data_IF_515603284488
#
_entry.id   IF_515603284488
#
_cell.length_a   1.000
_cell.length_b   1.000
_cell.length_c   1.000
_cell.angle_alpha   90.00
_cell.angle_beta   90.00
_cell.angle_gamma   90.00
#
_symmetry.space_group_name_H-M   'P 1'
#
loop_
_entity.id
_entity.type
_entity.pdbx_description
1 polymer ?
#
# COMPACT_ATOMS: atom_id res chain seq x y z
N UNK A 1 24.20 5.14 7.50
CA UNK A 1 23.36 6.33 6.79
C UNK A 1 23.20 6.09 5.37
N UNK A 2 23.45 4.99 4.58
CA UNK A 2 23.50 4.79 3.04
C UNK A 2 21.55 4.16 3.05
N UNK A 3 21.61 3.60 4.33
CA UNK A 3 20.35 2.71 3.95
C UNK A 3 18.57 4.14 4.18
N UNK A 4 18.87 4.89 5.30
CA UNK A 4 17.88 5.95 5.26
C UNK A 4 18.30 6.91 4.33
N UNK A 5 19.30 6.89 3.97
CA UNK A 5 19.19 8.11 2.10
C UNK A 5 18.72 7.70 1.33
N UNK A 6 18.78 5.87 0.96
CA UNK A 6 17.99 5.56 -0.15
C UNK A 6 16.49 4.85 0.08
N UNK A 7 16.03 5.02 1.38
CA UNK A 7 14.76 4.96 2.14
C UNK A 7 13.98 6.35 1.55
N UNK A 8 14.63 7.42 1.79
CA UNK A 8 14.32 8.54 1.52
C UNK A 8 13.98 8.95 0.43
N UNK A 9 15.33 9.05 -0.27
CA UNK A 9 15.11 9.00 -1.92
C UNK A 9 13.54 8.20 -2.87
N UNK A 10 13.49 6.87 -2.21
CA UNK A 10 12.84 6.01 -2.51
C UNK A 10 11.10 6.56 -2.22
N UNK A 11 10.71 7.42 -1.10
CA UNK A 11 9.54 8.01 -0.80
C UNK A 11 9.26 9.08 -1.76
N UNK A 12 10.34 9.52 -2.34
CA UNK A 12 9.83 10.48 -3.74
C UNK A 12 8.99 10.62 -4.53
N UNK A 13 9.04 9.27 -4.97
CA UNK A 13 8.37 8.75 -5.88
C UNK A 13 6.71 8.42 -5.44
N UNK A 14 6.55 8.03 -4.67
CA UNK A 14 4.65 8.06 -4.14
C UNK A 14 4.25 9.45 -3.86
N UNK A 15 5.48 10.51 -2.95
CA UNK A 15 4.76 11.90 -2.73
C UNK A 15 4.44 11.91 -3.87
N UNK A 16 5.84 12.51 -5.08
CA UNK A 16 5.24 13.40 -5.80
C UNK A 16 3.66 13.34 -6.33
N UNK A 17 3.10 11.82 -6.31
CA UNK A 17 1.45 11.53 -6.74
C UNK A 17 0.80 13.04 -6.07
N UNK A 18 1.04 13.42 -4.72
CA UNK A 18 -0.09 14.48 -4.06
C UNK A 18 -0.34 15.29 -4.48
N UNK A 19 0.27 16.30 -4.90
CA UNK A 19 -0.15 17.57 -5.77
C UNK A 19 -0.83 17.46 -6.86
N UNK A 20 -1.05 16.47 -7.83
CA UNK A 20 -1.83 15.99 -9.08
C UNK A 20 -3.14 15.69 -8.16
N UNK A 21 -3.14 14.84 -6.76
CA UNK A 21 -4.33 15.01 -6.29
C UNK A 21 -5.44 16.28 -6.10
N UNK A 22 -4.23 16.92 -5.38
CA UNK A 22 -4.76 18.12 -4.24
C UNK A 22 -4.95 19.00 -5.56
N UNK A 23 -4.65 19.14 -7.12
CA UNK A 23 -4.98 19.95 -8.37
C UNK A 23 -6.35 19.14 -8.87
N UNK A 24 -6.37 18.40 -9.12
CA UNK A 24 -7.77 16.72 -9.45
C UNK A 24 -8.83 17.76 -8.47
N UNK A 25 -8.87 16.90 -7.00
CA UNK A 25 -9.80 17.68 -5.96
C UNK A 25 -9.74 18.96 -6.10
N UNK A 26 -8.98 19.57 -5.82
CA UNK A 26 -9.31 21.40 -5.83
C UNK A 26 -10.12 22.32 -7.07
N UNK A 27 -10.09 21.30 -8.63
CA UNK A 27 -10.74 21.78 -9.81
C UNK A 27 -12.01 21.27 -9.16
N UNK A 28 -12.37 19.71 -8.73
CA UNK A 28 -13.13 19.06 -8.70
C UNK A 28 -14.37 19.73 -7.73
N UNK A 29 -13.81 20.18 -6.84
CA UNK A 29 -14.50 21.17 -5.57
C UNK A 29 -14.91 22.32 -6.38
N UNK A 30 -14.30 22.91 -6.48
CA UNK A 30 -14.75 24.18 -7.21
C UNK A 30 -15.74 23.94 -8.67
N UNK A 31 -16.10 22.71 -9.20
CA UNK A 31 -17.17 22.81 -9.73
C UNK A 31 -18.50 21.83 -9.63
N UNK A 32 -18.18 21.37 -8.48
CA UNK A 32 -18.77 19.94 -7.86
C UNK A 32 -18.82 20.80 -5.88
N UNK A 33 -19.05 22.38 -5.54
CA UNK A 33 -18.86 22.78 -4.21
C UNK A 33 -20.10 21.57 -3.46
N UNK A 34 -20.89 21.27 -3.72
CA UNK A 34 -21.89 20.20 -2.81
C UNK A 34 -21.15 19.49 -2.37
N UNK A 35 -20.41 18.73 -3.13
CA UNK A 35 -19.86 17.54 -3.14
C UNK A 35 -18.59 17.65 -1.70
N UNK A 36 -18.57 18.93 -1.24
CA UNK A 36 -17.75 19.27 0.12
C UNK A 36 -18.81 19.03 1.14
N UNK A 37 -19.71 19.08 1.10
CA UNK A 37 -21.35 19.21 1.91
C UNK A 37 -21.41 17.71 2.63
N UNK A 38 -20.74 16.69 2.06
CA UNK A 38 -21.53 15.14 2.17
C UNK A 38 -22.22 15.20 1.14
N UNK A 39 -23.18 14.15 0.91
CA UNK A 39 -24.38 13.52 0.43
C UNK A 39 -25.40 13.99 1.29
N UNK A 40 -25.98 14.91 1.97
CA UNK A 40 -26.58 15.41 2.74
C UNK A 40 -27.76 16.03 2.19
N UNK A 41 -28.60 15.30 2.11
CA UNK A 41 -30.31 16.29 1.66
C UNK A 41 -29.89 17.02 0.58
N UNK A 42 -30.52 16.30 -0.54
CA UNK A 42 -31.58 16.67 -1.58
C UNK A 42 -31.03 18.36 -2.35
N UNK A 43 -29.71 18.37 -2.26
CA UNK A 43 -29.88 19.22 -3.62
C UNK A 43 -29.16 18.60 -4.44
N UNK A 44 -29.99 18.46 -5.34
CA UNK A 44 -30.15 17.79 -6.88
C UNK A 44 -29.00 18.79 -7.91
N UNK A 45 -27.47 18.28 -7.59
CA UNK A 45 -27.19 18.60 -8.23
C UNK A 45 -26.62 18.29 -10.04
N UNK A 46 -27.64 18.90 -10.20
CA UNK A 46 -27.36 18.27 -11.63
C UNK A 46 -26.73 19.41 -13.12
N UNK A 47 -25.88 18.82 -14.02
CA UNK A 47 -25.41 19.06 -14.72
C UNK A 47 -23.76 18.88 -14.87
N UNK A 48 -23.25 18.76 -16.29
CA UNK A 48 -22.40 18.39 -16.76
C UNK A 48 -21.44 19.16 -16.11
N UNK A 49 -20.99 20.34 -15.66
CA UNK A 49 -19.93 20.64 -14.92
C UNK A 49 -19.57 20.14 -13.11
N UNK A 50 -20.83 19.64 -12.85
CA UNK A 50 -20.62 18.98 -11.37
C UNK A 50 -20.89 17.72 -11.28
N UNK A 51 -20.93 16.62 -13.18
CA UNK A 51 -20.53 15.68 -12.62
C UNK A 51 -18.58 15.25 -13.16
N UNK A 52 -18.62 16.38 -13.58
CA UNK A 52 -17.12 15.83 -14.37
C UNK A 52 -16.36 16.79 -12.76
N UNK A 53 -16.65 17.74 -12.21
CA UNK A 53 -16.41 18.03 -10.73
C UNK A 53 -15.90 16.96 -9.67
N UNK A 54 -17.27 16.09 -9.72
CA UNK A 54 -17.50 15.05 -9.16
C UNK A 54 -16.23 13.81 -9.52
N UNK A 55 -16.21 13.75 -10.83
CA UNK A 55 -15.84 12.69 -10.83
C UNK A 55 -14.30 12.83 -10.93
N UNK A 56 -13.59 13.96 -11.02
CA UNK A 56 -12.22 15.09 -10.71
C UNK A 56 -11.78 14.76 -8.92
N UNK A 57 -13.13 14.67 -7.83
CA UNK A 57 -12.52 14.69 -7.03
C UNK A 57 -12.66 13.10 -6.47
N UNK A 58 -13.60 12.05 -7.42
CA UNK A 58 -13.19 10.50 -7.28
C UNK A 58 -11.97 10.09 -7.95
N UNK A 59 -11.70 11.03 -8.54
CA UNK A 59 -9.96 10.69 -9.59
C UNK A 59 -9.20 11.14 -8.19
N UNK A 60 -8.58 12.04 -7.94
CA UNK A 60 -7.86 12.72 -6.97
C UNK A 60 -8.05 11.69 -5.44
N UNK A 61 -9.47 11.09 -4.98
CA UNK A 61 -9.49 10.69 -3.76
C UNK A 61 -9.02 9.32 -3.63
N UNK A 62 -9.17 8.82 -5.15
CA UNK A 62 -8.37 7.82 -5.47
C UNK A 62 -7.28 7.08 -4.82
N UNK A 63 -6.47 8.00 -5.58
CA UNK A 63 -5.03 8.36 -5.70
C UNK A 63 -4.43 8.29 -3.79
N UNK A 64 -5.28 9.14 -3.29
CA UNK A 64 -4.93 9.46 -1.66
C UNK A 64 -5.35 8.23 -1.00
N UNK A 65 -6.66 7.50 -1.34
CA UNK A 65 -7.00 6.52 -0.42
C UNK A 65 -5.89 5.07 -0.38
N UNK A 66 -5.09 5.15 -1.90
CA UNK A 66 -4.42 4.10 -1.84
C UNK A 66 -3.04 4.63 -1.66
N UNK A 67 -2.86 5.37 -1.00
CA UNK A 67 -1.37 5.59 -0.73
C UNK A 67 -0.30 4.59 -0.39
N UNK A 68 -1.04 3.82 0.89
CA UNK A 68 -0.60 2.58 1.50
C UNK A 68 0.43 2.08 0.08
N UNK A 69 -0.50 1.74 -0.85
CA UNK A 69 0.41 0.47 -1.63
C UNK A 69 1.30 1.17 -2.90
N UNK A 70 0.86 3.15 -2.82
CA UNK A 70 2.14 3.58 -3.37
C UNK A 70 3.12 3.46 -2.76
N UNK A 71 3.07 3.44 -1.20
CA UNK A 71 4.17 3.62 -0.56
C UNK A 71 5.01 2.37 -0.80
N UNK A 72 4.52 1.40 -0.79
CA UNK A 72 5.14 -0.08 -0.67
C UNK A 72 5.37 -0.57 -2.08
N UNK A 73 5.00 -0.18 -3.11
CA UNK A 73 5.70 -0.35 -4.55
C UNK A 73 6.50 0.94 -4.97
N UNK A 74 6.54 1.89 -4.55
CA UNK A 74 7.62 2.85 -4.37
C UNK A 74 8.91 2.48 -3.64
N UNK A 75 8.75 2.50 -2.26
CA UNK A 75 9.90 1.86 -1.90
C UNK A 75 10.24 0.45 -2.02
N UNK A 76 9.21 -0.59 -2.68
CA UNK A 76 9.87 -1.88 -2.85
C UNK A 76 10.78 -1.49 -4.11
N UNK A 77 10.57 -0.41 -5.10
CA UNK A 77 11.73 -0.45 -6.67
C UNK A 77 12.89 0.28 -6.17
N UNK A 78 12.34 1.68 -5.64
CA UNK A 78 13.79 2.30 -5.25
C UNK A 78 14.65 1.80 -3.95
N UNK A 79 13.96 0.93 -3.46
CA UNK A 79 14.79 0.42 -2.56
C UNK A 79 15.59 -0.86 -3.01
N UNK A 80 15.38 -1.35 -4.71
CA UNK A 80 16.00 -2.32 -4.95
C UNK A 80 17.67 -1.94 -5.48
N UNK A 81 18.18 -2.89 -5.76
CA UNK A 81 19.54 -2.70 -6.03
C UNK A 81 19.46 -2.48 -7.78
N UNK A 82 18.49 -2.69 -8.33
CA UNK A 82 18.91 -3.20 -10.13
C UNK A 82 16.73 -2.14 -10.43
N UNK A 83 16.33 -1.36 -9.15
CA UNK A 83 15.27 -0.47 -9.49
C UNK A 83 14.29 -1.41 -10.52
N UNK A 84 13.95 -2.25 -10.53
CA UNK A 84 13.55 -2.96 -11.73
C UNK A 84 12.24 -3.55 -10.84
N UNK A 85 11.38 -3.47 -11.35
CA UNK A 85 9.52 -4.15 -11.28
C UNK A 85 9.63 -5.17 -10.61
N UNK A 86 10.52 -5.90 -9.94
CA UNK A 86 10.44 -7.44 -9.26
C UNK A 86 9.87 -6.92 -7.50
N UNK A 87 10.94 -5.68 -7.43
CA UNK A 87 11.24 -5.42 -6.11
C UNK A 87 10.08 -4.75 -6.08
N UNK A 88 9.58 -4.03 -6.69
CA UNK A 88 8.03 -3.71 -6.80
C UNK A 88 6.43 -4.67 -6.57
N UNK A 89 6.80 -6.13 -6.97
CA UNK A 89 6.18 -6.57 -6.99
C UNK A 89 6.34 -7.43 -5.75
N UNK A 90 7.51 -7.35 -5.23
CA UNK A 90 7.48 -8.16 -3.93
C UNK A 90 6.45 -7.32 -2.64
N UNK A 91 6.80 -6.25 -2.82
CA UNK A 91 6.33 -5.36 -1.58
C UNK A 91 5.05 -5.01 -2.00
N UNK A 92 4.54 -5.38 -3.23
CA UNK A 92 2.95 -5.59 -3.11
C UNK A 92 2.36 -6.91 -2.76
N UNK A 93 3.71 -7.88 -2.97
CA UNK A 93 2.87 -9.02 -2.18
C UNK A 93 2.99 -8.79 -0.83
N UNK A 94 3.82 -8.51 -0.12
CA UNK A 94 4.28 -7.94 1.14
C UNK A 94 3.23 -7.34 2.18
N UNK A 95 2.86 -6.26 1.15
CA UNK A 95 1.78 -5.37 1.39
C UNK A 95 0.22 -6.02 1.62
N UNK A 96 0.15 -6.63 0.82
CA UNK A 96 -1.18 -7.43 0.10
C UNK A 96 -1.31 -8.74 1.71
N UNK A 97 -0.40 -9.43 1.53
CA UNK A 97 -0.16 -10.47 2.54
C UNK A 97 -0.93 -9.79 3.92
N UNK A 98 0.50 -8.80 4.65
CA UNK A 98 0.28 -8.13 5.99
C UNK A 98 -0.93 -7.46 6.10
N UNK A 99 -1.38 -6.57 5.10
CA UNK A 99 -2.75 -6.14 5.14
C UNK A 99 -4.01 -7.02 5.38
N UNK A 100 -3.88 -8.28 4.98
CA UNK A 100 -5.27 -9.24 4.94
C UNK A 100 -4.85 -10.12 6.04
N UNK A 101 -3.60 -10.36 6.34
CA UNK A 101 -3.51 -11.48 7.78
C UNK A 101 -3.72 -10.58 9.34
N UNK A 102 -3.90 -8.88 9.23
CA UNK A 102 -4.05 -8.12 10.28
C UNK A 102 -5.35 -7.62 9.87
N UNK A 103 -5.94 -8.18 9.45
CA UNK A 103 -7.62 -7.51 9.07
C UNK A 103 -8.48 -8.02 10.44
N UNK A 104 -8.95 -6.87 10.83
CA UNK A 104 -10.01 -7.24 11.97
C UNK A 104 -10.33 -9.17 12.28
N UNK A 105 -11.01 -8.80 11.02
CA UNK A 105 -12.04 -10.25 10.82
C UNK A 105 -11.07 -11.16 11.16
N UNK A 106 -9.55 -11.28 10.50
CA UNK A 106 -8.32 -12.88 10.59
C UNK A 106 -7.81 -12.78 12.05
N UNK A 107 -8.11 -11.23 12.65
CA UNK A 107 -6.71 -11.27 14.22
C UNK A 107 -7.91 -11.78 14.85
N UNK A 108 -9.57 -11.21 14.84
CA UNK A 108 -10.29 -11.90 15.59
C UNK A 108 -10.80 -13.37 16.09
N UNK A 109 -10.22 -13.79 15.20
CA UNK A 109 -10.52 -15.19 14.47
C UNK A 109 -8.77 -16.22 15.42
N UNK A 110 -7.92 -15.64 15.40
CA UNK A 110 -6.84 -15.73 15.90
C UNK A 110 -6.35 -15.50 17.31
N UNK A 111 -7.31 -14.59 17.06
CA UNK A 111 -6.81 -14.01 18.75
C UNK A 111 -8.64 -13.71 19.73
N UNK A 112 -8.69 -14.23 20.34
CA UNK A 112 -10.34 -14.06 20.01
C UNK A 112 -10.95 -12.68 21.29
N UNK A 113 -9.40 -13.44 22.06
CA UNK A 113 -9.03 -11.86 23.42
C UNK A 113 -9.27 -10.27 23.14
N UNK A 114 -8.62 -10.30 21.99
CA UNK A 114 -9.04 -8.37 21.38
C UNK A 114 -10.09 -8.67 20.67
N UNK A 115 -10.98 -9.25 20.57
CA UNK A 115 -12.97 -8.70 20.14
C UNK A 115 -13.05 -8.19 20.75
N UNK A 116 -12.73 -8.09 22.20
CA UNK A 116 -13.55 -6.99 23.07
C UNK A 116 -12.68 -6.08 23.78
N UNK A 117 -11.66 -5.76 23.45
CA UNK A 117 -10.90 -4.95 22.97
C UNK A 117 -11.58 -3.59 21.87
N UNK A 118 -11.86 -2.72 21.84
CA UNK A 118 -12.43 -1.61 20.77
C UNK A 118 -10.84 -0.45 20.70
N UNK A 119 -10.40 -0.66 21.10
CA UNK A 119 -9.01 0.05 20.54
C UNK A 119 -8.06 -0.93 19.57
N UNK A 120 -7.66 -1.76 20.10
CA UNK A 120 -7.26 -3.23 19.18
C UNK A 120 -8.14 -3.15 18.21
N UNK A 121 -9.48 -3.26 17.72
CA UNK A 121 -10.15 -3.77 16.88
C UNK A 121 -9.88 -2.20 16.02
N UNK A 122 -10.04 -0.87 16.12
CA UNK A 122 -9.60 0.42 15.56
C UNK A 122 -8.93 0.05 14.73
N UNK A 123 -7.23 -0.15 15.46
CA UNK A 123 -5.91 -0.40 15.07
C UNK A 123 -5.87 -1.44 13.69
N UNK A 124 -6.26 -2.54 13.88
CA UNK A 124 -5.94 -3.22 12.78
C UNK A 124 -7.67 -3.14 11.80
N UNK A 125 -8.85 -2.66 11.98
CA UNK A 125 -9.57 -1.68 11.00
C UNK A 125 -8.52 -0.76 9.78
N UNK A 126 -7.83 0.37 10.71
CA UNK A 126 -6.84 0.74 9.60
C UNK A 126 -5.65 0.43 9.86
N UNK A 127 -5.08 -0.85 9.57
CA UNK A 127 -3.73 -1.62 9.16
C UNK A 127 -3.23 -1.17 7.97
N UNK A 128 -4.48 -0.70 6.66
CA UNK A 128 -4.41 -0.48 5.25
C UNK A 128 -3.64 0.99 5.39
N UNK A 129 -2.81 1.62 5.93
CA UNK A 129 -2.14 2.89 6.21
C UNK A 129 -0.91 2.49 5.37
N UNK A 130 -0.12 4.01 5.35
CA UNK A 130 1.23 4.54 4.42
C UNK A 130 1.97 4.10 5.30
N UNK A 131 2.47 3.62 7.08
CA UNK A 131 3.27 3.33 7.48
C UNK A 131 3.89 1.84 7.20
N UNK A 132 2.38 1.29 7.49
CA UNK A 132 2.40 -0.69 7.28
C UNK A 132 2.88 -0.50 5.14
N UNK A 133 2.46 0.35 4.47
CA UNK A 133 3.09 0.39 3.46
C UNK A 133 4.62 0.60 3.33
N UNK A 134 4.92 1.30 4.14
CA UNK A 134 6.85 1.98 4.14
C UNK A 134 6.81 0.33 4.65
N UNK A 135 6.92 -0.40 5.41
CA UNK A 135 7.03 -1.66 6.38
C UNK A 135 7.45 -2.76 5.10
N UNK A 136 6.18 -2.87 4.20
CA UNK A 136 6.23 -3.67 3.14
C UNK A 136 6.93 -3.32 2.17
N UNK A 137 6.88 -2.44 1.55
CA UNK A 137 7.75 -1.72 0.77
C UNK A 137 9.57 -2.39 1.18
N UNK A 138 9.68 -1.72 2.46
CA UNK A 138 11.30 -2.57 2.88
C UNK A 138 11.49 -3.67 2.62
N UNK A 139 10.22 -4.85 3.37
CA UNK A 139 10.68 -6.17 3.61
C UNK A 139 10.97 -6.34 2.08
N UNK A 140 9.48 -6.43 0.76
CA UNK A 140 10.04 -6.49 -0.24
C UNK A 140 11.06 -6.14 -1.01
N UNK A 141 11.57 -5.00 -0.85
CA UNK A 141 12.81 -4.83 -1.44
C UNK A 141 14.16 -5.43 -0.59
N UNK A 142 13.78 -5.95 0.33
CA UNK A 142 15.41 -7.04 1.71
C UNK A 142 15.22 -7.92 0.97
N UNK A 143 13.80 -8.39 0.46
CA UNK A 143 13.49 -9.54 -0.06
C UNK A 143 14.08 -10.15 -1.90
N UNK A 144 14.29 -9.06 -2.47
CA UNK A 144 14.52 -8.52 -3.54
C UNK A 144 15.93 -8.90 -3.85
N UNK A 145 17.00 -8.28 -2.93
CA UNK A 145 18.35 -7.97 -3.05
C UNK A 145 18.49 -9.22 -2.45
N UNK A 146 18.15 -10.02 -1.50
CA UNK A 146 18.86 -10.91 -0.65
C UNK A 146 18.65 -12.19 -2.50
N UNK A 147 17.23 -12.32 -2.84
CA UNK A 147 16.95 -13.63 -2.99
C UNK A 147 17.03 -13.54 -4.54
N UNK A 148 16.91 -12.28 -5.13
CA UNK A 148 17.26 -12.44 -6.52
C UNK A 148 18.08 -13.15 -7.62
N UNK A 149 19.29 -13.57 -6.67
CA UNK A 149 20.26 -14.70 -7.52
C UNK A 149 19.94 -15.92 -7.07
N UNK A 150 19.09 -16.37 -6.65
CA UNK A 150 18.90 -17.59 -5.75
C UNK A 150 18.79 -18.50 -6.72
N UNK A 151 19.93 -19.36 -6.45
CA UNK A 151 19.48 -20.96 -7.70
C UNK A 151 18.91 -21.96 -6.71
N UNK A 152 17.33 -22.07 -7.57
CA UNK A 152 16.79 -23.33 -6.81
C UNK A 152 17.43 -24.67 -7.65
N UNK A 153 17.11 -26.06 -6.68
CA UNK A 153 17.15 -27.42 -7.56
C UNK A 153 16.44 -27.35 -9.05
N UNK A 154 16.78 -28.27 -9.83
CA UNK A 154 16.27 -28.35 -11.21
C UNK A 154 14.99 -28.96 -10.91
N UNK A 155 14.37 -29.41 -10.45
CA UNK A 155 12.82 -29.50 -9.84
C UNK A 155 12.08 -28.71 -9.72
N UNK A 156 12.82 -27.60 -8.99
CA UNK A 156 12.04 -25.71 -9.05
C UNK A 156 12.88 -24.90 -9.81
N UNK A 157 13.23 -25.49 -10.67
CA UNK A 157 14.40 -24.67 -11.61
C UNK A 157 13.44 -23.51 -12.42
N UNK A 158 12.31 -23.37 -12.17
CA UNK A 158 11.35 -22.50 -13.20
C UNK A 158 11.18 -21.49 -12.38
N UNK A 159 10.91 -21.55 -10.63
CA UNK A 159 10.94 -20.58 -9.85
C UNK A 159 12.48 -20.00 -9.32
N UNK A 160 13.51 -20.07 -9.96
CA UNK A 160 14.74 -19.87 -9.79
C UNK A 160 14.97 -17.63 -10.29
N UNK A 161 15.90 -17.61 -9.36
CA UNK A 161 16.09 -16.35 -9.68
C UNK A 161 14.83 -15.22 -9.06
N UNK A 162 14.52 -14.12 -10.03
CA UNK A 162 13.84 -13.02 -9.44
C UNK A 162 12.21 -13.37 -9.59
N UNK A 163 11.83 -15.01 -9.63
CA UNK A 163 10.65 -15.27 -10.01
C UNK A 163 10.67 -15.93 -8.23
N UNK A 164 11.60 -15.98 -8.00
CA UNK A 164 11.70 -16.73 -6.71
C UNK A 164 11.39 -15.64 -5.00
N UNK A 165 11.55 -14.32 -5.72
CA UNK A 165 11.75 -13.23 -5.01
C UNK A 165 10.27 -13.25 -4.15
N UNK A 166 9.23 -13.33 -5.22
CA UNK A 166 7.71 -12.92 -4.87
C UNK A 166 7.24 -13.97 -3.84
N UNK A 167 7.79 -15.10 -3.58
CA UNK A 167 7.23 -16.60 -3.00
C UNK A 167 7.82 -15.74 -1.67
N UNK A 168 9.47 -15.88 -1.86
CA UNK A 168 10.39 -15.60 -0.23
C UNK A 168 9.35 -14.46 0.07
N UNK A 169 8.91 -13.48 -0.42
CA UNK A 169 8.54 -12.10 0.29
C UNK A 169 7.03 -12.56 0.95
N UNK A 170 6.40 -13.31 0.19
CA UNK A 170 5.02 -13.70 1.04
C UNK A 170 5.52 -14.22 2.32
N UNK A 171 6.22 -15.20 1.89
CA UNK A 171 6.75 -16.18 3.66
C UNK A 171 7.24 -15.53 4.37
N UNK A 172 8.39 -14.68 4.32
CA UNK A 172 8.75 -13.31 5.13
C UNK A 172 7.44 -12.55 5.66
N UNK A 173 6.62 -12.03 4.79
CA UNK A 173 5.45 -11.29 5.38
C UNK A 173 4.71 -12.25 6.08
N UNK A 174 4.13 -13.05 6.05
CA UNK A 174 4.15 -14.10 7.39
C UNK A 174 4.39 -14.15 8.35
N UNK A 175 5.67 -14.26 9.15
CA UNK A 175 6.04 -14.12 9.61
C UNK A 175 6.12 -12.72 10.58
N UNK A 176 6.66 -11.43 9.26
CA UNK A 176 6.17 -10.09 10.01
C UNK A 176 4.79 -9.85 10.82
N UNK A 177 3.86 -10.15 9.79
CA UNK A 177 2.39 -10.31 10.75
C UNK A 177 2.27 -10.95 11.64
N UNK A 178 2.95 -11.69 12.44
CA UNK A 178 3.16 -12.53 13.50
C UNK A 178 4.06 -11.19 14.39
N UNK A 179 4.86 -10.62 13.83
CA UNK A 179 5.40 -9.76 14.67
C UNK A 179 5.12 -8.57 15.07
N UNK A 180 4.06 -8.07 14.04
CA UNK A 180 3.13 -6.88 14.62
C UNK A 180 1.95 -7.45 15.02
N UNK A 181 1.16 -8.55 15.19
CA UNK A 181 -0.02 -8.59 16.09
C UNK A 181 0.60 -9.00 16.99
N UNK A 182 1.96 -9.17 17.74
CA UNK A 182 2.43 -9.02 19.23
C UNK A 182 3.11 -7.88 19.77
#
# INVERSE_FOLDING_TARGET
MKFLQKLGKSLMLPVACLPICGILMGIGYALAPAAMAGEVAGYQASGLAYQIGYYLIKAGGALIGNMAILFAIGIGVGMSEENDGTGGLAALVSWLMITNLLKTDNVTVIMPSLADNADATLAFNNIANPFIGIIAGVVGSMCYNRFKGTRLPNWLSFFSGKRSVAIVSGVTSIVVSVVLLF
#
